data_IF_056822262056
#
_entry.id   IF_056822262056
#
_cell.length_a   1.000
_cell.length_b   1.000
_cell.length_c   1.000
_cell.angle_alpha   90.00
_cell.angle_beta   90.00
_cell.angle_gamma   90.00
#
_symmetry.space_group_name_H-M   'P 1'
#
loop_
_entity.id
_entity.type
_entity.pdbx_description
1 polymer ?
#
# COMPACT_ATOMS: atom_id res chain seq x y z
N UNK A 1 15.25 -22.37 -8.81
CA UNK A 1 14.76 -21.98 -7.39
C UNK A 1 13.24 -22.19 -7.90
N UNK A 2 12.23 -22.35 -7.65
CA UNK A 2 10.82 -21.84 -7.73
C UNK A 2 10.36 -20.52 -7.17
N UNK A 3 9.81 -19.49 -7.82
CA UNK A 3 9.94 -18.45 -7.74
C UNK A 3 8.74 -18.02 -6.63
N UNK A 4 8.61 -17.43 -5.52
CA UNK A 4 7.53 -17.52 -4.34
C UNK A 4 6.24 -17.18 -5.27
N UNK A 5 5.14 -17.53 -5.27
CA UNK A 5 3.58 -17.40 -5.53
C UNK A 5 3.25 -16.71 -4.83
N UNK A 6 3.26 -15.40 -4.56
CA UNK A 6 2.48 -14.90 -3.23
C UNK A 6 0.81 -14.27 -3.44
N UNK A 7 0.40 -14.45 -4.99
CA UNK A 7 -0.69 -14.41 -5.13
C UNK A 7 -1.30 -15.55 -4.57
N UNK A 8 -1.11 -16.71 -4.95
CA UNK A 8 -1.50 -18.11 -4.28
C UNK A 8 -1.23 -18.23 -2.84
N UNK A 9 -0.18 -17.38 -2.25
CA UNK A 9 -0.36 -17.23 -0.88
C UNK A 9 -1.24 -16.51 -0.22
N UNK A 10 -2.03 -15.61 -1.30
CA UNK A 10 -2.97 -14.61 -0.39
C UNK A 10 -4.37 -15.29 -1.05
N UNK A 11 -4.42 -15.91 -1.65
CA UNK A 11 -5.37 -16.77 -2.11
C UNK A 11 -5.65 -18.19 -0.94
N UNK A 12 -4.83 -18.88 -0.45
CA UNK A 12 -4.21 -19.71 0.27
C UNK A 12 -4.82 -19.34 1.71
N UNK A 13 -4.70 -17.98 1.99
CA UNK A 13 -4.87 -17.81 3.05
C UNK A 13 -6.26 -17.01 3.34
N UNK A 14 -7.00 -16.59 2.13
CA UNK A 14 -8.14 -15.62 2.24
C UNK A 14 -9.46 -16.63 2.35
N UNK A 15 -9.17 -18.02 1.61
CA UNK A 15 -9.57 -19.65 1.78
C UNK A 15 -9.40 -20.15 3.05
N UNK A 16 -9.13 -19.90 4.34
CA UNK A 16 -8.81 -20.14 5.62
C UNK A 16 -9.66 -19.25 5.92
N UNK A 17 -9.64 -17.72 6.06
CA UNK A 17 -10.53 -16.69 6.57
C UNK A 17 -11.70 -17.16 6.24
N UNK A 18 -12.22 -17.70 5.07
CA UNK A 18 -13.96 -17.75 4.73
C UNK A 18 -14.22 -18.91 5.49
N UNK A 19 -13.88 -20.25 5.50
CA UNK A 19 -13.44 -21.68 6.32
C UNK A 19 -13.95 -21.24 8.15
N UNK A 20 -13.01 -20.16 8.15
CA UNK A 20 -13.31 -19.56 10.08
C UNK A 20 -14.45 -18.90 9.94
N UNK A 21 -14.92 -18.06 9.35
CA UNK A 21 -15.95 -17.31 9.45
C UNK A 21 -16.19 -16.01 10.17
N UNK A 22 -14.79 -16.07 10.72
CA UNK A 22 -14.70 -14.34 11.77
C UNK A 22 -13.91 -13.68 10.63
N UNK A 23 -14.28 -12.07 9.74
CA UNK A 23 -13.40 -11.83 9.25
C UNK A 23 -12.02 -10.38 10.55
N UNK A 24 -11.42 -11.35 9.88
CA UNK A 24 -10.04 -10.44 11.05
C UNK A 24 -9.37 -9.33 10.62
N UNK A 25 -8.99 -8.33 11.73
CA UNK A 25 -8.95 -7.17 11.07
C UNK A 25 -7.14 -6.75 10.21
N UNK A 26 -7.35 -5.55 9.33
CA UNK A 26 -6.44 -5.66 8.61
C UNK A 26 -6.02 -4.06 8.41
N UNK A 27 -4.81 -4.04 8.95
CA UNK A 27 -3.97 -2.83 8.82
C UNK A 27 -3.43 -2.00 7.05
N UNK A 28 -4.13 -1.81 6.78
CA UNK A 28 -3.37 -1.50 5.37
C UNK A 28 -2.76 -0.45 4.68
N UNK A 29 -1.50 -0.25 4.61
CA UNK A 29 -0.60 1.13 4.19
C UNK A 29 -1.17 1.34 2.85
N UNK A 30 -1.77 2.41 1.84
CA UNK A 30 -1.95 3.28 1.43
C UNK A 30 -1.03 3.88 0.51
N UNK A 31 -0.62 4.35 -0.70
CA UNK A 31 -0.09 5.47 -1.39
C UNK A 31 -0.92 6.15 -2.17
N UNK A 32 -2.11 5.43 -2.46
CA UNK A 32 -2.92 6.67 -3.11
C UNK A 32 -4.25 5.92 -3.55
N UNK A 33 -5.46 6.40 -4.20
CA UNK A 33 -6.95 5.97 -4.27
C UNK A 33 -7.07 5.21 -5.28
N UNK A 34 -6.63 5.84 -6.14
CA UNK A 34 -6.43 4.53 -7.22
C UNK A 34 -5.41 3.23 -7.43
N UNK A 35 -4.74 3.31 -6.14
CA UNK A 35 -3.64 1.80 -5.96
C UNK A 35 -4.85 1.11 -5.02
N UNK A 36 -5.39 1.50 -4.01
CA UNK A 36 -6.18 0.98 -3.33
C UNK A 36 -7.82 0.53 -3.35
N UNK A 37 -8.20 1.19 -4.47
CA UNK A 37 -9.39 0.86 -4.86
C UNK A 37 -9.96 -0.45 -5.48
N UNK A 38 -9.26 -1.49 -6.11
CA UNK A 38 -9.15 -3.12 -6.06
C UNK A 38 -9.01 -3.58 -4.45
N UNK A 39 -7.87 -3.23 -3.94
CA UNK A 39 -7.59 -3.88 -2.75
C UNK A 39 -8.19 -3.80 -2.21
N UNK A 40 -9.26 -2.69 -2.02
CA UNK A 40 -10.69 -2.39 -0.95
C UNK A 40 -11.76 -3.53 -1.64
N UNK A 41 -12.28 -3.47 -2.72
CA UNK A 41 -13.06 -4.29 -3.43
C UNK A 41 -12.48 -5.81 -2.93
N UNK A 42 -11.18 -5.88 -3.33
CA UNK A 42 -10.77 -7.72 -2.91
C UNK A 42 -11.03 -7.78 -1.49
N UNK A 43 -10.42 -7.18 -0.70
CA UNK A 43 -10.36 -7.31 0.68
C UNK A 43 -10.93 -7.01 1.97
N UNK A 44 -11.93 -6.07 1.08
CA UNK A 44 -13.10 -6.27 2.24
C UNK A 44 -14.31 -6.66 2.36
N UNK A 45 -14.34 -7.97 1.38
CA UNK A 45 -15.11 -9.67 1.61
C UNK A 45 -14.41 -9.99 2.37
N UNK A 46 -13.30 -9.94 2.99
CA UNK A 46 -12.21 -10.68 4.05
C UNK A 46 -12.00 -10.56 5.59
N UNK A 47 -11.56 -8.99 5.58
CA UNK A 47 -11.52 -8.17 6.53
C UNK A 47 -12.37 -7.19 6.99
N UNK A 48 -11.99 -6.98 8.30
CA UNK A 48 -12.61 -5.61 8.45
C UNK A 48 -10.88 -4.50 8.17
N UNK A 49 -11.14 -3.40 7.53
CA UNK A 49 -9.84 -2.90 6.93
C UNK A 49 -9.81 -1.28 7.74
N UNK A 50 -8.64 -0.95 8.50
CA UNK A 50 -8.17 0.15 8.59
C UNK A 50 -7.22 0.62 7.24
N UNK A 51 -7.42 1.74 6.76
CA UNK A 51 -6.68 1.85 5.40
C UNK A 51 -5.65 3.18 6.48
N UNK A 52 -4.13 2.83 6.28
CA UNK A 52 -3.08 3.72 6.88
C UNK A 52 -2.77 4.50 5.75
N UNK A 53 -3.05 5.76 5.62
CA UNK A 53 -2.53 6.62 4.71
C UNK A 53 -1.10 7.47 5.05
N UNK A 54 -0.16 6.59 4.47
CA UNK A 54 1.50 7.47 5.19
C UNK A 54 2.60 7.41 4.21
N UNK A 55 2.55 8.51 3.68
CA UNK A 55 3.11 8.39 2.37
C UNK A 55 4.45 10.19 2.68
N UNK A 56 5.33 10.15 3.69
CA UNK A 56 6.31 10.85 3.59
C UNK A 56 7.31 11.69 2.28
N UNK A 57 7.39 10.36 1.69
CA UNK A 57 7.85 10.80 0.45
C UNK A 57 7.32 11.68 -0.83
N UNK A 58 5.58 11.89 -0.51
CA UNK A 58 4.85 12.55 -1.39
C UNK A 58 5.40 14.21 -1.41
N UNK A 59 5.34 14.63 -2.27
CA UNK A 59 6.13 16.02 -2.74
C UNK A 59 5.16 16.69 -3.56
N UNK A 60 4.73 18.41 -3.34
CA UNK A 60 4.76 19.12 -2.11
C UNK A 60 4.31 18.45 -1.49
N UNK A 61 3.33 19.46 -0.56
CA UNK A 61 2.34 19.19 0.60
C UNK A 61 1.31 19.27 0.21
N UNK A 62 0.78 20.13 -0.65
CA UNK A 62 -0.28 19.77 -1.62
C UNK A 62 -0.37 18.77 -2.27
N UNK A 63 0.11 18.05 -2.71
CA UNK A 63 -0.09 16.97 -3.29
C UNK A 63 -0.34 15.37 -2.36
N UNK A 64 0.47 15.45 -1.25
CA UNK A 64 -0.32 14.81 -0.19
C UNK A 64 -1.10 15.18 0.22
N UNK A 65 -1.83 16.42 0.36
CA UNK A 65 -3.15 16.67 1.28
C UNK A 65 -4.22 16.40 -0.15
N UNK A 66 -3.97 16.45 -1.44
CA UNK A 66 -4.83 16.38 -2.65
C UNK A 66 -5.29 14.22 -2.71
N UNK A 67 -4.16 13.65 -2.61
CA UNK A 67 -4.19 12.29 -2.38
C UNK A 67 -4.46 11.44 -0.89
N UNK A 68 -5.10 12.53 0.33
CA UNK A 68 -4.94 12.20 1.30
C UNK A 68 -6.76 12.11 1.22
N UNK A 69 -7.00 13.61 0.52
CA UNK A 69 -8.64 14.06 0.55
C UNK A 69 -9.26 12.53 -0.45
N UNK A 70 -8.26 12.24 -1.49
CA UNK A 70 -9.04 11.50 -2.83
C UNK A 70 -9.01 10.44 -2.13
N UNK A 71 -7.87 9.50 -1.20
CA UNK A 71 -8.39 8.72 -0.45
C UNK A 71 -9.51 8.31 0.59
N UNK A 72 -9.81 9.18 1.62
CA UNK A 72 -10.97 9.38 2.45
C UNK A 72 -12.32 9.59 1.29
N UNK A 73 -12.15 10.59 0.40
CA UNK A 73 -13.28 10.06 -0.75
C UNK A 73 -13.81 8.81 -1.22
N UNK A 74 -12.94 8.15 -1.81
CA UNK A 74 -13.13 6.76 -2.27
C UNK A 74 -13.77 5.79 -0.75
N UNK A 75 -12.88 5.94 0.05
CA UNK A 75 -13.47 4.46 1.26
C UNK A 75 -15.14 5.42 1.84
N UNK A 76 -15.36 6.62 1.75
CA UNK A 76 -16.78 7.22 2.18
C UNK A 76 -17.30 6.57 1.19
N UNK A 77 -17.51 6.61 -0.57
CA UNK A 77 -17.94 6.42 -1.89
C UNK A 77 -18.08 5.07 -1.97
N UNK A 78 -17.20 3.92 -1.20
CA UNK A 78 -17.04 2.91 -2.13
C UNK A 78 -18.15 1.77 -1.32
N UNK A 79 -18.75 1.04 -1.84
CA UNK A 79 -19.33 -0.35 -1.35
C UNK A 79 -18.72 -1.23 -1.10
N UNK A 80 -18.39 -1.35 0.39
CA UNK A 80 -17.61 -2.67 1.08
C UNK A 80 -18.56 -3.73 1.48
N UNK A 81 -18.05 -4.97 1.91
CA UNK A 81 -18.86 -5.90 2.39
C UNK A 81 -18.35 -5.92 3.61
N UNK A 82 -17.09 -5.74 4.42
CA UNK A 82 -16.82 -5.85 5.35
C UNK A 82 -16.08 -4.14 5.85
N UNK A 83 -16.22 -3.81 7.15
CA UNK A 83 -16.17 -1.88 6.84
C UNK A 83 -14.56 -1.82 6.69
N UNK A 84 -14.97 -0.24 6.43
CA UNK A 84 -13.49 0.02 5.76
C UNK A 84 -13.03 1.45 6.32
N UNK A 85 -12.23 2.04 7.30
CA UNK A 85 -12.14 2.82 8.36
C UNK A 85 -10.37 3.73 7.28
N UNK A 86 -10.67 4.98 7.88
CA UNK A 86 -9.57 5.79 7.51
C UNK A 86 -8.56 6.43 8.38
N UNK A 87 -7.52 6.57 8.05
CA UNK A 87 -6.28 6.41 9.05
C UNK A 87 -5.48 7.59 8.31
N UNK A 88 -4.98 9.25 8.65
CA UNK A 88 -4.41 9.42 8.15
C UNK A 88 -3.13 9.54 8.91
N UNK A 89 -1.83 9.24 8.57
CA UNK A 89 -0.08 9.21 9.02
C UNK A 89 0.01 10.98 8.91
N UNK A 90 0.90 10.94 10.04
CA UNK A 90 1.54 12.40 10.30
C UNK A 90 2.29 12.63 9.09
N UNK A 91 2.51 13.92 7.78
CA UNK A 91 3.18 14.18 6.96
C UNK A 91 4.67 14.74 7.67
N UNK A 92 5.42 14.12 7.50
CA UNK A 92 7.33 14.63 7.83
C UNK A 92 7.62 14.07 6.77
N UNK A 93 7.57 14.88 5.50
CA UNK A 93 8.87 14.51 4.75
C UNK A 93 10.55 14.85 4.80
N UNK A 94 10.55 15.31 6.30
CA UNK A 94 12.40 15.07 6.58
C UNK A 94 12.30 13.42 6.87
N UNK A 95 11.54 13.12 7.10
CA UNK A 95 11.93 11.35 7.38
C UNK A 95 12.51 10.60 6.48
N UNK A 96 11.51 11.02 5.30
CA UNK A 96 11.59 10.50 4.23
C UNK A 96 13.33 11.08 3.37
N UNK A 97 13.51 12.33 3.29
CA UNK A 97 14.71 12.51 2.91
C UNK A 97 16.09 12.46 3.47
N UNK A 98 15.45 12.11 5.01
CA UNK A 98 16.83 11.58 5.65
C UNK A 98 16.85 9.97 5.75
N UNK A 99 15.95 9.10 4.93
CA UNK A 99 16.04 7.56 4.53
C UNK A 99 16.64 7.48 3.30
N UNK A 100 16.56 8.45 2.49
CA UNK A 100 17.01 8.65 1.11
C UNK A 100 18.59 9.61 1.36
N UNK A 101 18.68 9.83 1.78
CA UNK A 101 20.51 10.64 2.30
C UNK A 101 21.53 9.61 1.49
N UNK A 102 22.39 10.53 0.58
CA UNK A 102 23.18 9.83 -0.52
C UNK A 102 22.50 8.71 -1.68
N UNK A 103 21.52 8.16 -1.67
CA UNK A 103 20.68 8.05 -3.00
C UNK A 103 19.79 9.08 -3.92
N UNK A 104 19.95 9.97 -3.87
CA UNK A 104 19.28 10.89 -4.60
C UNK A 104 19.51 11.02 -6.16
N UNK A 105 20.35 10.35 -6.99
CA UNK A 105 20.86 9.76 -8.34
C UNK A 105 20.40 8.48 -8.04
N UNK A 106 19.96 7.92 -7.43
CA UNK A 106 19.35 6.08 -7.84
C UNK A 106 18.34 6.20 -8.88
N UNK A 107 18.42 5.27 -9.81
CA UNK A 107 17.00 5.75 -10.59
C UNK A 107 16.03 5.27 -9.71
N UNK A 108 14.58 5.50 -10.74
CA UNK A 108 13.21 4.48 -9.82
C UNK A 108 13.82 3.11 -9.64
N UNK A 109 12.92 2.70 -8.73
CA UNK A 109 13.02 0.90 -8.65
C UNK A 109 14.38 0.42 -7.81
N UNK A 110 15.40 1.59 -8.12
CA UNK A 110 16.89 1.70 -7.16
C UNK A 110 16.86 1.36 -5.56
N UNK A 111 18.03 1.72 -5.13
CA UNK A 111 18.52 1.38 -3.11
C UNK A 111 17.10 2.86 -2.70
N UNK A 112 17.26 3.94 -3.30
CA UNK A 112 16.54 5.14 -3.04
C UNK A 112 14.95 4.27 -2.56
N UNK A 113 14.50 3.76 -3.50
CA UNK A 113 13.04 3.24 -3.46
C UNK A 113 12.78 1.83 -1.86
N UNK A 114 14.08 1.18 -2.06
CA UNK A 114 13.87 0.03 -0.82
C UNK A 114 14.34 1.17 0.42
N UNK A 115 14.52 1.82 0.77
CA UNK A 115 14.80 3.22 2.01
C UNK A 115 13.37 3.65 1.68
N UNK A 116 12.81 3.80 0.38
CA UNK A 116 11.55 4.55 0.93
C UNK A 116 10.42 3.55 1.24
N UNK A 117 10.77 2.65 0.56
CA UNK A 117 9.80 1.11 1.20
C UNK A 117 9.45 0.83 2.62
N UNK A 118 10.75 0.50 3.15
CA UNK A 118 11.14 0.18 4.80
C UNK A 118 10.23 1.32 5.64
N UNK A 119 10.75 2.24 5.02
CA UNK A 119 10.72 3.37 6.08
C UNK A 119 8.44 3.25 6.43
N UNK A 120 7.93 3.58 5.33
CA UNK A 120 6.64 3.00 5.59
C UNK A 120 6.19 2.24 6.01
N UNK A 121 6.58 0.85 5.95
CA UNK A 121 6.52 -0.52 6.04
C UNK A 121 6.62 -0.67 7.24
N UNK A 122 7.62 0.00 8.44
CA UNK A 122 8.05 -0.22 8.96
C UNK A 122 7.13 0.49 9.97
N UNK A 123 6.84 1.89 9.57
CA UNK A 123 5.69 2.84 10.55
C UNK A 123 4.77 1.77 10.69
N UNK A 124 3.68 1.46 9.52
CA UNK A 124 2.86 0.51 9.25
C UNK A 124 2.67 -0.55 9.85
N UNK A 125 3.56 -1.42 10.08
CA UNK A 125 4.02 -2.17 10.97
C UNK A 125 4.08 -2.33 12.46
N UNK A 126 4.63 -0.85 12.82
CA UNK A 126 4.74 -0.85 14.36
C UNK A 126 3.20 -0.36 14.69
N UNK A 127 2.75 0.95 14.40
CA UNK A 127 0.83 0.87 14.27
C UNK A 127 0.35 -0.09 14.47
N UNK A 128 0.05 -1.29 13.33
CA UNK A 128 -0.61 -2.42 13.20
C UNK A 128 -0.49 -3.30 14.53
N UNK A 129 0.70 -3.19 14.77
CA UNK A 129 0.97 -3.73 16.52
C UNK A 129 0.27 -3.16 17.83
N UNK A 130 0.58 -1.86 17.34
CA UNK A 130 0.02 -0.89 18.30
C UNK A 130 -1.45 -1.07 18.55
N UNK A 131 -2.14 -1.18 17.29
CA UNK A 131 -3.18 -0.65 17.52
C UNK A 131 -4.03 -2.47 17.41
N UNK A 132 -3.09 -3.66 17.79
CA UNK A 132 -3.88 -5.00 17.91
C UNK A 132 -4.15 -5.87 16.49
N UNK A 133 -4.19 -5.37 15.48
CA UNK A 133 -4.12 -5.84 14.00
C UNK A 133 -4.29 -7.14 14.53
N UNK A 134 -4.86 -8.04 13.49
CA UNK A 134 -4.41 -9.13 13.02
C UNK A 134 -3.03 -9.76 12.33
N UNK A 135 -3.28 -8.79 10.90
CA UNK A 135 -2.53 -8.48 10.11
C UNK A 135 -2.29 -7.22 9.70
N UNK A 136 -0.94 -6.81 8.73
CA UNK A 136 -1.06 -5.53 7.79
C UNK A 136 -0.36 -6.48 6.28
N UNK A 137 -0.68 -5.24 5.32
CA UNK A 137 -0.22 -5.28 4.29
C UNK A 137 -0.25 -3.98 3.51
N UNK A 138 0.29 -3.87 2.29
CA UNK A 138 0.33 -2.61 1.24
C UNK A 138 -0.33 -2.68 0.05
N UNK A 139 -1.04 -1.60 -0.75
CA UNK A 139 -1.37 -1.44 -1.52
C UNK A 139 -0.23 -1.49 -2.99
N UNK A 140 1.22 -0.87 -2.64
CA UNK A 140 2.34 -0.77 -3.44
C UNK A 140 2.61 -1.91 -4.29
N UNK A 141 2.23 -3.42 -4.10
CA UNK A 141 2.10 -4.16 -4.94
C UNK A 141 1.14 -4.46 -6.02
N UNK A 142 0.29 -3.58 -6.51
CA UNK A 142 -0.67 -3.19 -7.44
C UNK A 142 0.15 -2.48 -8.25
N UNK A 143 0.78 -1.63 -8.20
CA UNK A 143 1.85 -0.72 -9.40
C UNK A 143 3.03 -2.32 -10.21
N UNK A 144 2.43 -2.02 -11.66
CA UNK A 144 3.56 -2.72 -12.43
C UNK A 144 4.77 -2.22 -12.61
N UNK A 145 4.95 -1.05 -12.04
CA UNK A 145 6.08 -0.67 -11.97
C UNK A 145 6.91 -0.55 -10.88
N UNK A 146 6.41 -1.80 -9.33
CA UNK A 146 6.87 -1.98 -8.27
C UNK A 146 7.26 -3.61 -8.11
N UNK A 147 8.78 -3.81 -7.84
CA UNK A 147 9.21 -5.16 -7.30
C UNK A 147 8.34 -5.80 -6.43
N UNK A 148 7.26 -6.34 -6.86
CA UNK A 148 6.42 -7.37 -5.39
C UNK A 148 7.10 -8.30 -4.55
N UNK A 149 8.37 -8.83 -5.02
CA UNK A 149 9.35 -9.47 -4.08
C UNK A 149 9.96 -9.03 -2.85
N UNK A 150 10.28 -7.72 -3.31
CA UNK A 150 11.20 -6.46 -2.52
C UNK A 150 10.18 -6.20 -1.37
N UNK A 151 8.98 -6.12 -1.61
CA UNK A 151 7.68 -5.39 -1.09
C UNK A 151 7.63 -6.67 -0.30
N UNK A 152 7.43 -7.65 -0.47
CA UNK A 152 7.28 -8.72 0.41
C UNK A 152 8.37 -9.11 1.22
N UNK A 153 8.83 -9.62 1.03
CA UNK A 153 10.79 -9.34 1.65
C UNK A 153 10.40 -8.34 2.62
N UNK A 154 10.10 -6.81 2.36
CA UNK A 154 9.91 -6.02 3.76
C UNK A 154 9.48 -5.58 4.34
N UNK A 155 8.04 -6.28 3.89
CA UNK A 155 7.30 -6.42 4.32
C UNK A 155 6.92 -7.28 5.57
N UNK A 156 7.24 -8.54 5.32
CA UNK A 156 8.38 -9.52 6.44
C UNK A 156 8.65 -9.10 7.53
N UNK A 157 9.87 -8.77 6.76
CA UNK A 157 10.76 -8.46 7.74
C UNK A 157 10.15 -7.06 8.99
N UNK A 158 9.45 -6.37 8.30
CA UNK A 158 8.75 -5.75 8.71
C UNK A 158 7.75 -6.01 9.95
N UNK A 159 7.16 -6.97 9.63
CA UNK A 159 6.44 -7.90 10.72
C UNK A 159 6.97 -8.52 11.34
N UNK A 160 8.10 -9.21 11.47
CA UNK A 160 8.97 -9.71 12.28
C UNK A 160 9.77 -9.04 13.64
N UNK A 161 9.86 -7.60 12.81
CA UNK A 161 10.80 -6.59 13.77
C UNK A 161 9.30 -6.59 15.28
N UNK A 162 8.32 -6.14 14.64
CA UNK A 162 7.29 -5.32 15.53
C UNK A 162 6.38 -6.65 16.36
N UNK A 163 6.57 -7.73 15.46
CA UNK A 163 5.69 -8.86 15.75
C UNK A 163 4.17 -8.95 15.82
N UNK A 164 4.06 -8.16 14.23
CA UNK A 164 2.61 -8.24 13.83
C UNK A 164 2.93 -9.54 12.39
N UNK A 165 1.62 -9.83 12.00
CA UNK A 165 1.76 -10.95 10.52
C UNK A 165 1.91 -9.63 9.24
N UNK A 166 2.81 -10.50 8.56
CA UNK A 166 2.40 -9.44 6.94
C UNK A 166 1.51 -10.11 6.22
N UNK A 167 0.43 -9.82 5.55
CA UNK A 167 -0.21 -10.85 4.69
C UNK A 167 0.72 -10.33 2.78
N UNK A 168 1.01 -11.52 2.58
CA UNK A 168 1.73 -11.38 1.40
C UNK A 168 0.32 -11.23 -0.13
N UNK A 169 1.19 -10.45 -1.11
CA UNK A 169 0.01 -10.46 -1.74
C UNK A 169 1.03 -9.91 -3.10
N UNK A 170 0.53 -10.29 -4.26
CA UNK A 170 1.09 -9.19 -5.66
C UNK A 170 -0.10 -9.21 -6.44
N UNK A 171 -1.21 -7.89 -5.88
CA UNK A 171 -2.64 -7.27 -6.28
C UNK A 171 -2.62 -6.50 -7.91
N UNK A 172 -1.35 -6.94 -8.66
CA UNK A 172 -1.42 -6.40 -10.10
C UNK A 172 -1.89 -8.07 -10.51
N UNK A 173 -1.77 -9.12 -9.90
CA UNK A 173 -2.02 -10.05 -10.92
C UNK A 173 -3.55 -10.08 -10.88
N UNK A 174 -4.52 -11.55 -11.19
CA UNK A 174 -5.54 -11.63 -11.42
C UNK A 174 -6.34 -10.26 -12.36
N UNK A 175 -5.23 -9.55 -13.04
CA UNK A 175 -5.83 -8.30 -13.44
C UNK A 175 -6.10 -7.12 -12.78
N UNK A 176 -5.73 -7.44 -11.23
CA UNK A 176 -5.72 -6.65 -10.06
C UNK A 176 -5.49 -4.84 -10.84
N UNK A 177 -4.49 -4.37 -11.34
CA UNK A 177 -4.17 -3.25 -11.79
C UNK A 177 -5.64 -3.17 -13.09
N UNK A 178 -5.53 -3.73 -14.02
CA UNK A 178 -6.64 -3.58 -14.43
C UNK A 178 -7.83 -2.96 -14.03
N UNK A 179 -8.70 -3.98 -13.37
CA UNK A 179 -9.40 -3.07 -12.20
C UNK A 179 -9.51 -2.08 -11.75
N UNK A 180 -8.70 -2.12 -11.10
CA UNK A 180 -8.03 -0.69 -10.36
C UNK A 180 -7.57 0.47 -11.40
N UNK A 181 -7.41 0.61 -12.76
CA UNK A 181 -7.83 1.35 -13.74
C UNK A 181 -9.45 1.66 -13.93
N UNK A 182 -10.17 0.41 -14.22
CA UNK A 182 -11.57 0.41 -14.22
C UNK A 182 -11.94 1.35 -13.27
N UNK A 183 -11.90 1.07 -11.92
CA UNK A 183 -12.74 1.88 -11.06
C UNK A 183 -12.34 2.76 -10.89
N UNK A 184 -10.71 3.34 -10.79
CA UNK A 184 -10.41 4.89 -11.21
C UNK A 184 -11.01 5.62 -11.83
N UNK A 185 -11.89 5.20 -13.16
CA UNK A 185 -12.82 5.48 -14.26
C UNK A 185 -14.66 6.13 -13.53
N UNK A 186 -14.56 4.25 -13.03
CA UNK A 186 -16.06 4.83 -12.32
C UNK A 186 -16.20 5.60 -11.45
N UNK A 187 -15.24 6.00 -10.18
CA UNK A 187 -15.18 6.53 -9.05
C UNK A 187 -14.56 8.41 -9.90
N UNK A 188 -13.87 8.70 -10.65
CA UNK A 188 -13.25 9.77 -11.26
C UNK A 188 -12.35 9.85 -10.39
N UNK A 189 -11.12 9.02 -10.19
CA UNK A 189 -10.07 9.10 -9.18
C UNK A 189 -9.34 9.70 -9.62
N UNK A 190 -8.93 11.04 -9.04
CA UNK A 190 -7.78 11.63 -9.49
C UNK A 190 -6.19 10.33 -9.39
N UNK A 191 -5.96 10.70 -10.39
CA UNK A 191 -4.74 9.65 -11.09
C UNK A 191 -3.21 10.44 -11.45
N UNK A 192 -2.28 10.29 -10.83
CA UNK A 192 -1.10 10.38 -10.72
C UNK A 192 -0.55 9.74 -11.98
N UNK A 193 0.64 10.73 -12.71
CA UNK A 193 1.74 10.15 -13.33
C UNK A 193 2.56 9.88 -12.99
N UNK A 194 3.41 10.11 -11.85
CA UNK A 194 4.36 10.12 -10.81
C UNK A 194 4.41 9.06 -9.89
N UNK A 195 5.19 8.57 -9.26
CA UNK A 195 4.90 8.27 -7.49
C UNK A 195 5.10 8.63 -6.31
N UNK A 196 5.04 9.95 -6.56
CA UNK A 196 4.63 11.42 -5.92
C UNK A 196 6.38 11.44 -5.28
N UNK A 197 7.52 10.98 -5.30
CA UNK A 197 8.87 11.49 -4.80
C UNK A 197 9.31 12.86 -5.54
N UNK A 198 10.22 13.53 -5.02
CA UNK A 198 10.39 14.77 -6.05
C UNK A 198 11.82 13.99 -6.97
N UNK A 199 11.83 13.20 -6.48
CA UNK A 199 13.41 12.29 -7.69
C UNK A 199 12.25 11.49 -8.91
N UNK A 200 11.23 11.10 -8.54
CA UNK A 200 10.66 10.28 -9.84
C UNK A 200 10.01 11.34 -10.73
N UNK A 201 9.49 12.41 -10.14
CA UNK A 201 8.88 13.71 -11.11
C UNK A 201 10.01 14.62 -12.06
N UNK A 202 11.58 14.17 -11.55
CA UNK A 202 12.44 14.37 -12.32
C UNK A 202 12.64 13.60 -14.00
N UNK A 203 12.42 12.59 -13.52
CA UNK A 203 12.82 11.34 -14.39
C UNK A 203 11.46 11.05 -15.29
N UNK A 204 10.08 11.86 -15.38
CA UNK A 204 9.26 12.01 -15.84
C UNK A 204 9.43 12.56 -17.04
N UNK A 205 9.68 11.76 -18.36
CA UNK A 205 9.84 12.55 -19.82
C UNK A 205 9.01 13.56 -20.14
N UNK A 206 9.33 14.77 -20.42
CA UNK A 206 8.39 15.49 -21.12
C UNK A 206 7.56 15.17 -22.30
#
# INVERSE_FOLDING_TARGET
MNRRNYQKELEAELSNIEKEGRAPTLFLHSCCAPCSSYVLEYLSRYFEITVFYYNPNISPASEYEERAREQERLIREMETVHPVRFLCGEYRPELFYEAVKGLEQEPEGGARCTECFKLRLLEAARLAKEGGFDCFTTTLTISPLKDAERLNRIGEEAGARYGVRFLNSDFKKRNGYKRSTELSREYGLYRQDYCGCVFSRRQAKP
#
